data_IF_353009371921
#
_entry.id   IF_353009371921
#
_cell.length_a   1.000
_cell.length_b   1.000
_cell.length_c   1.000
_cell.angle_alpha   90.00
_cell.angle_beta   90.00
_cell.angle_gamma   90.00
#
_symmetry.space_group_name_H-M   'P 1'
#
loop_
_entity.id
_entity.type
_entity.pdbx_description
1 polymer ?
#
# COMPACT_ATOMS: atom_id res chain seq x y z
N UNK A 1 20.11 1.13 -7.03
CA UNK A 1 20.13 1.25 -5.00
C UNK A 1 20.48 0.98 -4.11
N UNK A 2 20.89 -0.62 -4.35
CA UNK A 2 20.95 -1.48 -3.09
C UNK A 2 22.46 -0.97 -2.64
N UNK A 3 23.15 -0.53 -4.45
CA UNK A 3 24.54 0.36 -4.06
C UNK A 3 25.18 1.57 -3.18
N UNK A 4 24.04 1.84 -3.45
CA UNK A 4 23.50 3.46 -2.71
C UNK A 4 23.16 3.24 -1.02
N UNK A 5 22.55 2.18 -1.01
CA UNK A 5 22.63 1.90 0.45
C UNK A 5 23.66 1.12 0.73
N UNK A 6 24.13 0.11 0.38
CA UNK A 6 25.14 -0.42 1.34
C UNK A 6 26.36 0.45 1.55
N UNK A 7 26.79 1.45 0.30
CA UNK A 7 27.45 2.55 0.51
C UNK A 7 27.50 3.39 1.93
N UNK A 8 26.20 4.04 1.85
CA UNK A 8 25.98 4.90 3.20
C UNK A 8 25.94 4.05 4.49
N UNK A 9 25.42 2.70 4.43
CA UNK A 9 25.74 2.00 5.50
C UNK A 9 27.05 1.87 6.39
N UNK A 10 27.37 1.19 4.63
CA UNK A 10 29.42 1.26 5.66
C UNK A 10 29.68 2.35 5.69
N UNK A 11 29.37 3.27 5.10
CA UNK A 11 30.18 4.73 5.84
C UNK A 11 29.64 5.14 6.78
N UNK A 12 28.93 4.92 7.51
CA UNK A 12 28.47 4.93 8.65
C UNK A 12 28.89 4.15 9.83
N UNK A 13 28.59 2.94 9.49
CA UNK A 13 29.16 2.20 10.32
C UNK A 13 30.68 2.09 10.67
N UNK A 14 31.46 2.15 9.43
CA UNK A 14 33.23 2.86 9.76
C UNK A 14 32.60 4.35 10.21
N UNK A 15 32.56 5.31 10.34
CA UNK A 15 32.73 6.14 11.18
C UNK A 15 32.38 6.03 12.61
N UNK A 16 31.13 5.20 13.02
CA UNK A 16 30.71 4.63 13.87
C UNK A 16 32.00 4.31 14.91
N UNK A 17 32.75 3.08 14.52
CA UNK A 17 34.04 2.20 14.67
C UNK A 17 35.06 3.40 14.52
N UNK A 18 35.25 4.90 14.49
CA UNK A 18 36.40 5.23 14.22
C UNK A 18 36.25 6.07 15.27
N UNK A 19 35.07 6.68 15.77
CA UNK A 19 34.45 7.44 16.73
C UNK A 19 34.32 6.75 17.92
N UNK A 20 34.19 5.24 18.20
CA UNK A 20 34.65 4.31 18.96
C UNK A 20 36.18 4.20 19.72
N UNK A 21 36.88 4.27 18.72
CA UNK A 21 38.28 3.82 18.72
C UNK A 21 39.18 5.04 18.63
N UNK A 22 38.96 6.42 18.75
CA UNK A 22 39.56 7.43 18.81
C UNK A 22 38.77 8.15 20.05
N UNK A 23 38.36 7.55 21.18
CA UNK A 23 38.50 7.84 22.28
C UNK A 23 37.61 9.06 23.16
N UNK A 24 36.61 8.81 23.46
CA UNK A 24 35.29 9.48 24.59
C UNK A 24 35.66 10.82 24.31
N UNK A 25 36.42 11.72 23.66
CA UNK A 25 36.03 13.37 24.10
C UNK A 25 36.00 13.93 23.09
N UNK A 26 35.55 13.29 21.81
CA UNK A 26 34.82 14.21 20.86
C UNK A 26 33.08 13.57 20.76
N UNK A 27 32.84 12.89 21.80
CA UNK A 27 31.47 12.45 21.94
C UNK A 27 30.30 13.76 22.01
N UNK A 28 30.51 14.94 21.98
CA UNK A 28 29.49 16.09 22.29
C UNK A 28 29.26 17.15 21.16
N UNK A 29 30.17 16.57 20.23
CA UNK A 29 30.58 17.94 18.87
C UNK A 29 29.58 17.36 18.21
N UNK A 30 29.23 16.25 17.55
CA UNK A 30 28.77 15.72 15.68
C UNK A 30 27.48 15.22 16.27
N UNK A 31 26.41 15.59 15.17
CA UNK A 31 25.32 15.15 15.45
C UNK A 31 25.75 13.01 15.16
N UNK A 32 24.71 12.88 16.04
CA UNK A 32 24.95 11.22 15.85
C UNK A 32 23.85 11.21 14.45
N UNK A 33 24.16 10.02 14.18
CA UNK A 33 23.55 9.35 12.81
C UNK A 33 22.88 8.03 12.60
N UNK A 34 22.04 7.73 12.51
CA UNK A 34 21.34 6.22 12.51
C UNK A 34 20.51 6.15 11.09
N UNK A 35 20.80 4.56 10.52
CA UNK A 35 19.88 4.47 9.38
C UNK A 35 18.98 3.44 10.01
N UNK A 36 17.75 3.16 9.96
CA UNK A 36 17.17 2.06 9.98
C UNK A 36 16.22 1.71 8.29
N UNK A 37 16.51 -0.09 8.51
CA UNK A 37 15.53 -0.24 7.34
C UNK A 37 14.27 -1.16 7.98
N UNK A 38 13.12 -1.36 7.27
CA UNK A 38 12.08 -2.25 7.73
C UNK A 38 12.03 -2.91 6.23
N UNK A 39 11.31 -4.06 6.57
CA UNK A 39 10.17 -4.62 5.64
C UNK A 39 9.08 -4.94 5.96
N UNK A 40 8.16 -4.78 5.47
CA UNK A 40 6.94 -5.29 5.71
C UNK A 40 5.87 -5.88 4.43
N UNK A 41 4.70 -6.73 4.66
CA UNK A 41 3.70 -6.99 3.40
C UNK A 41 2.20 -6.55 4.27
N UNK A 42 1.41 -6.25 3.18
CA UNK A 42 0.16 -6.36 3.45
C UNK A 42 -1.04 -7.38 2.45
N UNK A 43 -1.43 -7.61 3.36
CA UNK A 43 -2.42 -9.11 2.44
C UNK A 43 -4.00 -8.40 2.58
N UNK A 44 -4.60 -8.04 1.07
CA UNK A 44 -5.62 -7.78 0.61
C UNK A 44 -6.73 -9.33 0.61
N UNK A 45 -7.76 -9.22 1.49
CA UNK A 45 -8.77 -9.72 1.57
C UNK A 45 -8.44 -11.42 2.14
N UNK A 46 -8.13 -11.11 3.41
CA UNK A 46 -8.41 -12.41 4.44
C UNK A 46 -9.23 -13.56 4.04
N UNK A 47 -8.88 -14.96 3.78
CA UNK A 47 -10.01 -15.98 3.61
C UNK A 47 -10.21 -16.56 4.76
N UNK A 48 -9.34 -16.66 5.76
CA UNK A 48 -9.40 -16.91 7.19
C UNK A 48 -10.83 -16.53 8.15
N UNK A 49 -11.38 -16.03 7.74
CA UNK A 49 -12.88 -15.85 8.94
C UNK A 49 -13.89 -16.10 7.36
N UNK A 50 -15.21 -16.90 8.24
CA UNK A 50 -15.82 -17.34 7.56
C UNK A 50 -17.34 -16.27 7.51
N UNK A 51 -16.96 -15.10 7.77
CA UNK A 51 -17.47 -13.73 7.46
C UNK A 51 -17.96 -13.58 5.98
N UNK A 52 -18.83 -13.57 5.56
CA UNK A 52 -19.64 -13.66 4.44
C UNK A 52 -19.28 -12.49 2.60
N UNK A 53 -17.73 -13.44 2.78
CA UNK A 53 -17.03 -13.00 1.31
C UNK A 53 -18.14 -12.81 0.45
N UNK A 54 -18.73 -14.30 0.69
CA UNK A 54 -20.08 -14.58 -0.65
C UNK A 54 -20.97 -12.74 -1.11
N UNK A 55 -20.96 -11.55 -0.51
CA UNK A 55 -21.40 -10.84 -0.75
C UNK A 55 -21.04 -9.52 -1.45
N UNK A 56 -19.82 -9.70 -1.74
CA UNK A 56 -18.88 -9.05 -3.09
C UNK A 56 -19.57 -9.12 -4.25
N UNK A 57 -20.07 -8.69 -4.87
CA UNK A 57 -20.59 -9.11 -6.14
C UNK A 57 -20.51 -7.56 -6.86
N UNK A 58 -20.37 -7.62 -8.18
CA UNK A 58 -20.17 -6.60 -9.05
C UNK A 58 -21.26 -7.10 -10.09
N UNK A 59 -21.97 -6.21 -10.97
CA UNK A 59 -22.79 -6.35 -12.00
C UNK A 59 -22.34 -5.49 -12.88
N UNK A 60 -22.14 -5.57 -14.20
CA UNK A 60 -21.79 -4.92 -14.98
C UNK A 60 -22.53 -5.17 -16.24
N UNK A 61 -22.88 -4.33 -16.87
CA UNK A 61 -23.77 -4.52 -18.15
C UNK A 61 -23.22 -2.80 -19.33
N UNK A 62 -23.10 -3.63 -20.59
CA UNK A 62 -22.84 -3.09 -21.42
C UNK A 62 -23.80 -2.55 -22.65
N UNK A 63 -24.60 -1.55 -22.56
CA UNK A 63 -25.86 -1.13 -23.30
C UNK A 63 -25.69 -1.10 -24.97
N UNK A 64 -26.61 -1.05 -26.23
CA UNK A 64 -26.63 -0.92 -27.09
C UNK A 64 -25.76 0.28 -27.76
N UNK A 65 -25.29 1.18 -27.02
CA UNK A 65 -25.20 2.68 -27.22
C UNK A 65 -23.68 2.41 -26.82
N UNK A 66 -23.21 1.16 -26.32
CA UNK A 66 -22.07 1.27 -25.61
C UNK A 66 -21.32 1.74 -24.38
N UNK A 67 -22.16 2.36 -24.01
CA UNK A 67 -22.38 2.62 -22.72
C UNK A 67 -22.27 1.40 -21.11
N UNK A 68 -21.27 1.70 -20.74
CA UNK A 68 -21.17 0.68 -19.77
C UNK A 68 -21.14 1.19 -18.05
N UNK A 69 -22.36 0.46 -17.69
CA UNK A 69 -23.24 0.70 -16.27
C UNK A 69 -22.18 -0.78 -15.73
N UNK A 70 -21.98 -0.16 -14.25
CA UNK A 70 -20.74 -0.85 -12.78
C UNK A 70 -22.17 -0.56 -11.73
N UNK A 71 -22.80 -1.57 -11.45
CA UNK A 71 -23.44 -1.85 -10.20
C UNK A 71 -22.86 -2.65 -9.36
N UNK A 72 -22.21 -1.66 -7.88
CA UNK A 72 -21.24 -1.97 -7.53
C UNK A 72 -21.08 -1.44 -6.07
N UNK A 73 -20.67 -1.53 -4.99
CA UNK A 73 -20.74 -0.60 -3.59
C UNK A 73 -19.67 0.64 -4.18
N UNK A 74 -20.17 1.55 -3.87
CA UNK A 74 -19.49 3.01 -4.38
C UNK A 74 -18.23 3.27 -3.69
N UNK A 75 -17.24 3.03 -4.40
CA UNK A 75 -15.95 3.33 -3.64
C UNK A 75 -15.55 4.73 -3.75
N UNK A 76 -14.90 5.22 -2.87
CA UNK A 76 -14.75 7.17 -3.08
C UNK A 76 -14.09 7.44 -4.38
N UNK A 77 -14.10 9.03 -4.69
CA UNK A 77 -13.74 9.14 -5.97
C UNK A 77 -12.41 9.19 -6.34
N UNK A 78 -11.36 8.93 -5.86
CA UNK A 78 -10.20 8.66 -6.57
C UNK A 78 -10.08 6.98 -7.57
N UNK A 79 -11.02 6.55 -6.56
CA UNK A 79 -11.19 5.10 -6.71
C UNK A 79 -12.18 4.30 -8.42
N UNK A 80 -13.07 5.67 -7.75
CA UNK A 80 -14.31 5.64 -9.33
C UNK A 80 -13.42 5.51 -10.33
N UNK A 81 -12.23 6.36 -10.52
CA UNK A 81 -11.15 6.65 -11.72
C UNK A 81 -10.83 5.79 -11.59
N UNK A 82 -9.83 5.21 -11.09
CA UNK A 82 -9.30 4.05 -11.24
C UNK A 82 -9.95 2.80 -11.80
N UNK A 83 -11.29 2.79 -11.57
CA UNK A 83 -12.01 1.69 -11.80
C UNK A 83 -12.68 1.75 -13.28
N UNK A 84 -12.68 3.20 -13.90
CA UNK A 84 -13.24 3.66 -15.12
C UNK A 84 -11.92 2.90 -16.31
N UNK A 85 -10.51 3.59 -15.70
CA UNK A 85 -9.55 3.03 -16.18
C UNK A 85 -9.56 1.71 -16.34
N UNK A 86 -9.40 1.16 -15.86
CA UNK A 86 -9.80 -0.24 -15.97
C UNK A 86 -10.55 -0.88 -16.89
N UNK A 87 -11.59 -0.61 -16.78
CA UNK A 87 -12.93 -0.86 -17.47
C UNK A 87 -12.47 -0.58 -19.18
N UNK A 88 -12.17 0.77 -19.22
CA UNK A 88 -11.88 1.81 -20.17
C UNK A 88 -10.40 0.83 -21.36
N UNK A 89 -9.31 0.83 -20.48
CA UNK A 89 -8.22 -0.23 -21.06
C UNK A 89 -8.79 -1.23 -21.22
N UNK A 90 -9.61 -2.36 -21.09
CA UNK A 90 -9.99 -3.74 -21.30
C UNK A 90 -10.90 -3.48 -22.47
N UNK A 91 -12.20 -2.54 -22.37
CA UNK A 91 -13.36 -2.74 -23.30
C UNK A 91 -12.77 -1.66 -24.79
N UNK A 92 -12.07 -0.97 -24.55
CA UNK A 92 -11.85 -0.22 -25.19
C UNK A 92 -12.88 1.48 -25.74
N UNK A 93 -13.32 1.39 -24.52
CA UNK A 93 -14.44 2.69 -24.23
C UNK A 93 -14.25 4.00 -23.62
N UNK A 94 -14.39 5.00 -24.62
CA UNK A 94 -14.04 6.39 -23.23
C UNK A 94 -14.40 6.01 -21.79
N UNK A 95 -13.95 6.33 -20.92
CA UNK A 95 -14.10 6.46 -19.46
C UNK A 95 -15.70 7.42 -18.97
N UNK A 96 -15.66 8.92 -20.71
CA UNK A 96 -16.85 9.58 -20.54
C UNK A 96 -18.19 8.47 -20.46
N UNK A 97 -18.31 6.93 -21.22
CA UNK A 97 -19.17 6.37 -21.61
C UNK A 97 -19.64 5.24 -19.98
N UNK A 98 -18.66 5.43 -19.39
CA UNK A 98 -19.05 4.36 -17.90
C UNK A 98 -19.11 5.11 -16.42
N UNK A 99 -20.53 4.11 -16.12
CA UNK A 99 -21.09 5.24 -15.23
C UNK A 99 -20.75 3.98 -13.83
N UNK A 100 -21.07 4.76 -12.78
CA UNK A 100 -21.05 3.83 -11.66
C UNK A 100 -22.01 4.22 -10.70
N UNK A 101 -22.59 3.12 -10.18
CA UNK A 101 -24.50 3.45 -9.93
C UNK A 101 -24.12 3.15 -8.07
N UNK A 102 -24.36 4.93 -8.02
CA UNK A 102 -24.08 5.63 -6.12
C UNK A 102 -25.18 4.71 -5.71
N UNK A 103 -26.10 4.29 -5.73
CA UNK A 103 -27.68 3.92 -5.28
C UNK A 103 -27.38 2.78 -5.02
N UNK A 104 -26.11 1.80 -5.56
CA UNK A 104 -26.42 0.11 -5.10
C UNK A 104 -26.07 -0.30 -3.68
N UNK A 105 -24.93 0.87 -3.07
CA UNK A 105 -24.52 0.59 -1.68
C UNK A 105 -25.53 0.38 -0.68
N UNK A 106 -27.19 1.48 -1.17
CA UNK A 106 -27.73 1.44 0.07
C UNK A 106 -28.79 0.63 0.52
N UNK A 107 -28.78 -0.77 -0.60
CA UNK A 107 -29.48 -2.17 -0.44
C UNK A 107 -28.39 -2.99 0.21
N UNK A 108 -26.78 -2.75 0.69
CA UNK A 108 -26.19 -3.74 1.12
C UNK A 108 -26.37 -3.80 2.49
N UNK A 109 -27.06 -4.96 3.22
CA UNK A 109 -27.00 -5.01 4.58
C UNK A 109 -25.99 -5.64 5.32
N UNK A 110 -24.86 -5.86 4.45
CA UNK A 110 -23.47 -5.86 5.40
C UNK A 110 -22.51 -5.22 5.06
N UNK A 111 -22.59 -4.26 5.83
CA UNK A 111 -20.46 -3.13 5.96
C UNK A 111 -19.91 -4.36 6.49
N UNK A 112 -18.48 -4.55 5.62
CA UNK A 112 -17.76 -5.33 6.80
C UNK A 112 -16.89 -4.30 6.76
N UNK A 113 -15.85 -4.46 8.25
CA UNK A 113 -15.00 -3.39 8.54
C UNK A 113 -13.75 -3.32 7.69
N UNK A 114 -13.52 -2.09 7.22
CA UNK A 114 -12.26 -2.01 5.59
C UNK A 114 -11.28 -3.05 5.98
N UNK A 115 -11.03 -2.60 7.20
CA UNK A 115 -9.65 -3.22 7.87
C UNK A 115 -9.34 -5.35 7.67
N UNK A 116 -10.26 -5.50 7.33
CA UNK A 116 -10.37 -7.30 7.78
C UNK A 116 -10.63 -7.47 5.87
N UNK A 117 -11.99 -6.63 5.13
CA UNK A 117 -11.66 -6.90 3.89
C UNK A 117 -11.15 -5.80 3.08
N UNK A 118 -9.94 -5.97 2.42
CA UNK A 118 -9.93 -4.97 1.54
C UNK A 118 -10.75 -4.67 0.12
N UNK A 119 -11.98 -4.58 0.25
CA UNK A 119 -13.09 -4.47 -0.18
C UNK A 119 -12.76 -4.06 -2.10
N UNK A 120 -12.28 -3.09 -1.89
CA UNK A 120 -11.95 -2.14 -3.18
C UNK A 120 -10.76 -2.99 -4.41
N UNK A 121 -9.87 -3.83 -3.61
CA UNK A 121 -8.99 -4.93 -4.41
C UNK A 121 -9.64 -5.79 -4.39
N UNK A 122 -10.37 -6.10 -4.18
CA UNK A 122 -11.81 -7.63 -4.90
C UNK A 122 -12.33 -7.37 -5.64
N UNK A 123 -12.78 -5.86 -5.76
CA UNK A 123 -13.92 -5.59 -6.29
C UNK A 123 -13.12 -5.21 -7.62
N UNK A 124 -12.35 -4.57 -7.67
CA UNK A 124 -10.71 -3.64 -9.12
C UNK A 124 -10.69 -5.54 -9.72
N UNK A 125 -10.71 -6.47 -8.90
CA UNK A 125 -10.70 -8.00 -9.75
C UNK A 125 -11.94 -8.02 -10.26
N UNK A 126 -13.03 -8.36 -9.35
CA UNK A 126 -14.45 -8.64 -10.40
C UNK A 126 -14.72 -8.06 -11.10
N UNK A 127 -14.34 -6.50 -11.01
CA UNK A 127 -14.53 -5.59 -12.32
C UNK A 127 -13.58 -6.47 -13.88
N UNK A 128 -12.21 -6.16 -12.94
CA UNK A 128 -11.48 -6.62 -14.55
C UNK A 128 -11.81 -8.04 -15.23
N UNK A 129 -12.36 -9.13 -14.18
CA UNK A 129 -12.82 -10.32 -14.81
C UNK A 129 -14.23 -10.21 -15.07
N UNK A 130 -15.20 -9.42 -15.04
CA UNK A 130 -16.42 -9.00 -15.96
C UNK A 130 -16.26 -7.97 -17.14
N UNK A 131 -15.67 -7.52 -16.99
CA UNK A 131 -14.82 -6.64 -18.95
C UNK A 131 -14.07 -7.48 -19.36
N UNK A 132 -13.54 -8.23 -18.87
CA UNK A 132 -13.01 -9.53 -19.63
C UNK A 132 -14.14 -10.67 -20.63
N UNK A 133 -15.06 -11.15 -19.51
CA UNK A 133 -15.61 -11.54 -19.72
C UNK A 133 -17.39 -10.67 -20.78
N UNK A 134 -17.10 -9.68 -20.63
CA UNK A 134 -17.72 -8.67 -21.71
C UNK A 134 -17.30 -8.49 -23.27
N UNK A 135 -15.72 -8.63 -23.11
CA UNK A 135 -15.72 -8.33 -24.23
C UNK A 135 -15.24 -9.76 -25.00
N UNK A 136 -15.32 -10.92 -24.36
CA UNK A 136 -15.41 -12.56 -25.15
C UNK A 136 -16.65 -12.40 -25.26
N UNK A 137 -17.49 -12.32 -24.73
CA UNK A 137 -19.15 -12.21 -24.88
C UNK A 137 -19.81 -11.44 -26.71
N UNK A 138 -19.00 -10.17 -26.52
CA UNK A 138 -19.12 -8.86 -27.18
C UNK A 138 -18.79 -10.03 -28.88
N UNK A 139 -18.08 -11.01 -28.63
CA UNK A 139 -17.45 -11.13 -30.61
C UNK A 139 -18.93 -12.30 -30.74
N UNK A 140 -19.68 -12.75 -29.40
CA UNK A 140 -20.54 -13.81 -29.95
C UNK A 140 -22.22 -13.02 -29.79
N UNK A 141 -22.30 -12.62 -28.96
CA UNK A 141 -23.73 -12.33 -28.15
C UNK A 141 -23.92 -10.57 -28.88
N UNK A 142 -25.22 -10.18 -28.92
CA UNK A 142 -25.69 -9.10 -29.58
C UNK A 142 -25.84 -8.05 -28.10
N UNK A 143 -25.51 -6.88 -28.29
CA UNK A 143 -25.81 -5.97 -27.10
C UNK A 143 -27.99 -6.03 -27.01
N UNK A 144 -28.27 -5.36 -25.31
CA UNK A 144 -27.32 -5.58 -23.92
C UNK A 144 -26.52 -6.73 -23.48
N UNK A 145 -25.16 -7.05 -23.13
CA UNK A 145 -24.24 -7.67 -22.34
C UNK A 145 -24.28 -7.24 -21.05
N UNK A 146 -24.81 -7.89 -20.09
CA UNK A 146 -24.65 -8.10 -18.54
C UNK A 146 -23.76 -9.15 -17.98
N UNK A 147 -22.84 -9.08 -17.00
CA UNK A 147 -22.02 -10.27 -16.89
C UNK A 147 -22.45 -9.41 -15.21
N UNK A 148 -22.28 -10.54 -14.25
CA UNK A 148 -22.38 -10.57 -13.03
C UNK A 148 -21.48 -11.42 -12.64
N UNK A 149 -20.24 -11.04 -11.38
CA UNK A 149 -18.94 -11.82 -10.65
C UNK A 149 -19.34 -11.74 -9.46
N UNK A 150 -19.22 -13.33 -8.77
CA UNK A 150 -19.14 -12.93 -7.32
C UNK A 150 -18.37 -13.79 -7.01
N UNK A 151 -17.17 -13.16 -5.80
CA UNK A 151 -16.26 -13.64 -5.20
C UNK A 151 -16.00 -15.17 -4.99
N UNK A 152 -15.36 -16.07 -5.57
CA UNK A 152 -15.78 -17.69 -5.51
C UNK A 152 -15.93 -17.92 -4.18
N UNK A 153 -16.04 -19.19 -4.07
CA UNK A 153 -15.75 -20.13 -3.16
C UNK A 153 -14.42 -20.94 -3.17
N UNK A 154 -14.17 -21.04 -4.74
CA UNK A 154 -12.67 -21.82 -5.06
C UNK A 154 -11.71 -21.23 -4.65
N UNK A 155 -11.66 -19.58 -4.13
CA UNK A 155 -10.66 -19.25 -3.83
C UNK A 155 -10.22 -19.33 -2.50
N UNK A 156 -10.96 -19.81 -1.54
CA UNK A 156 -11.32 -20.43 -0.26
C UNK A 156 -10.58 -21.33 0.22
N UNK A 157 -9.71 -22.37 -1.12
CA UNK A 157 -9.75 -23.48 -0.80
C UNK A 157 -7.84 -23.17 -0.87
N UNK A 158 -7.29 -21.96 -0.80
CA UNK A 158 -6.35 -22.17 -0.97
C UNK A 158 -5.65 -21.94 0.45
N UNK A 159 -6.26 -21.86 1.64
CA UNK A 159 -6.22 -21.27 2.92
C UNK A 159 -6.64 -22.45 3.69
N UNK A 160 -5.88 -23.08 4.34
CA UNK A 160 -6.11 -24.14 5.49
C UNK A 160 -5.55 -23.61 6.80
N UNK A 161 -6.87 -22.88 7.32
CA UNK A 161 -6.72 -22.38 8.34
C UNK A 161 -6.26 -23.21 10.06
N UNK A 162 -6.29 -24.92 9.86
CA UNK A 162 -6.20 -25.38 11.07
C UNK A 162 -4.61 -25.56 10.82
N UNK A 163 -4.13 -26.37 9.47
CA UNK A 163 -2.41 -25.86 9.59
C UNK A 163 -1.85 -24.92 9.19
N UNK A 164 -2.35 -23.55 9.19
CA UNK A 164 -1.61 -22.00 9.06
C UNK A 164 -1.04 -22.66 7.62
N UNK A 165 -1.22 -23.24 6.74
CA UNK A 165 -0.77 -23.25 5.14
C UNK A 165 -1.86 -22.94 4.33
N UNK A 166 -0.65 -22.83 3.26
CA UNK A 166 -1.84 -22.03 1.94
C UNK A 166 -1.15 -20.00 1.70
N UNK A 167 -1.90 -19.92 0.99
CA UNK A 167 -2.38 -18.43 0.81
C UNK A 167 -3.88 -17.82 1.12
N UNK A 168 -3.34 -16.88 2.72
CA UNK A 168 -4.16 -16.40 3.22
C UNK A 168 -5.12 -15.40 2.50
N UNK A 169 -4.45 -14.63 1.89
CA UNK A 169 -4.66 -13.14 1.18
C UNK A 169 -5.04 -13.75 -0.77
N UNK A 170 -6.00 -12.86 -0.55
CA UNK A 170 -6.60 -12.83 -2.45
C UNK A 170 -5.00 -12.38 -3.27
N UNK A 171 -4.75 -11.32 -2.63
CA UNK A 171 -3.24 -10.22 -3.38
C UNK A 171 -2.42 -10.00 -1.88
N UNK A 172 -1.34 -9.10 -2.46
CA UNK A 172 -0.41 -8.66 -1.26
C UNK A 172 0.35 -7.82 -1.88
N UNK A 173 0.53 -6.61 -0.93
CA UNK A 173 1.19 -5.49 -1.22
C UNK A 173 2.46 -5.92 -0.58
N UNK A 174 3.96 -5.42 -0.84
CA UNK A 174 4.95 -5.37 -0.14
C UNK A 174 6.10 -4.35 -0.34
N UNK A 175 6.97 -3.81 0.63
CA UNK A 175 7.45 -2.89 0.94
C UNK A 175 8.30 -2.89 1.66
N UNK A 176 9.62 -1.94 1.21
CA UNK A 176 11.05 -1.69 2.14
C UNK A 176 10.72 -0.40 2.67
N UNK A 177 11.05 0.36 3.95
CA UNK A 177 11.90 1.76 3.85
C UNK A 177 13.28 1.52 4.49
N UNK A 178 13.33 3.15 4.52
CA UNK A 178 14.74 3.26 4.83
C UNK A 178 14.49 4.74 5.78
N UNK A 179 14.95 5.10 6.66
CA UNK A 179 15.03 6.31 7.35
C UNK A 179 15.84 6.39 7.88
N UNK A 180 16.85 8.00 7.63
CA UNK A 180 17.69 8.47 8.03
C UNK A 180 17.22 9.24 9.08
N UNK A 181 18.16 9.61 10.25
CA UNK A 181 17.95 10.41 11.36
C UNK A 181 19.29 11.14 11.55
N UNK A 182 19.08 12.77 11.85
CA UNK A 182 20.43 13.08 12.71
C UNK A 182 19.85 13.25 14.35
N UNK A 183 20.41 12.73 15.20
CA UNK A 183 20.39 13.30 16.63
C UNK A 183 21.20 14.54 16.94
N UNK A 184 20.34 15.31 17.71
CA UNK A 184 21.43 16.00 18.20
C UNK A 184 21.90 15.57 19.85
N UNK A 185 23.40 15.47 20.08
CA UNK A 185 23.85 15.16 20.60
C UNK A 185 23.54 15.77 22.39
N UNK A 186 23.48 16.77 22.03
CA UNK A 186 23.04 18.04 23.82
C UNK A 186 21.45 17.75 23.90
N UNK A 187 20.64 17.77 23.04
CA UNK A 187 18.95 18.09 22.89
C UNK A 187 18.44 16.56 22.96
N UNK A 188 19.04 15.82 22.12
CA UNK A 188 18.39 14.28 21.95
C UNK A 188 17.33 14.67 20.98
N UNK A 189 17.04 15.91 20.27
CA UNK A 189 16.23 16.31 19.41
C UNK A 189 16.46 15.15 17.64
N UNK A 190 15.58 14.93 17.46
CA UNK A 190 16.02 13.98 16.10
C UNK A 190 15.48 15.03 14.45
N UNK A 191 16.19 14.63 14.14
CA UNK A 191 15.83 15.80 12.76
C UNK A 191 16.32 14.10 11.23
N UNK A 192 14.74 14.25 10.61
CA UNK A 192 14.65 13.39 9.31
C UNK A 192 15.39 13.86 8.43
N UNK A 193 16.31 13.20 7.82
CA UNK A 193 17.16 13.74 6.81
C UNK A 193 16.63 12.76 5.62
N UNK A 194 16.10 12.12 5.43
CA UNK A 194 15.39 11.42 4.45
C UNK A 194 14.47 10.06 4.65
N UNK A 195 13.67 9.61 4.36
CA UNK A 195 12.91 8.50 3.59
C UNK A 195 12.80 7.46 2.73
N UNK A 196 13.35 6.86 2.28
CA UNK A 196 13.16 5.76 0.69
C UNK A 196 12.28 4.68 1.11
N UNK A 197 11.55 4.77 -0.01
CA UNK A 197 10.17 3.69 0.38
C UNK A 197 10.47 2.85 -1.28
N UNK A 198 10.37 1.69 -1.22
CA UNK A 198 10.13 0.70 -2.39
C UNK A 198 9.03 -0.02 -2.01
N UNK A 199 8.12 -0.12 -3.13
CA UNK A 199 6.78 -0.69 -3.10
C UNK A 199 6.51 -1.79 -4.22
N UNK A 200 6.11 -2.88 -3.96
CA UNK A 200 5.64 -3.89 -5.24
C UNK A 200 4.19 -3.88 -4.09
N UNK A 201 2.93 -3.37 -5.36
CA UNK A 201 1.52 -3.22 -4.58
C UNK A 201 0.86 -3.69 -5.81
N UNK A 202 1.38 -4.69 -7.13
CA UNK A 202 0.74 -4.87 -8.22
C UNK A 202 0.27 -3.60 -9.72
N UNK A 203 -0.31 -3.76 -10.40
CA UNK A 203 -0.22 -3.20 -11.35
C UNK A 203 -0.94 -1.42 -10.77
N UNK A 204 0.10 -0.41 -11.15
CA UNK A 204 -0.31 0.89 -10.22
C UNK A 204 -1.35 1.87 -11.36
N UNK A 205 -2.12 2.47 -11.62
CA UNK A 205 -3.04 2.76 -12.58
C UNK A 205 -2.94 4.59 -12.73
N UNK A 206 -2.47 5.16 -11.20
CA UNK A 206 -2.07 6.24 -11.70
C UNK A 206 -0.89 6.48 -10.06
N UNK A 207 0.58 6.87 -11.24
CA UNK A 207 1.35 6.95 -10.36
C UNK A 207 1.42 8.20 -8.89
N UNK A 208 0.87 9.17 -9.69
CA UNK A 208 0.54 10.30 -9.35
C UNK A 208 -0.23 10.22 -7.82
N UNK A 209 -1.15 9.47 -7.68
CA UNK A 209 -2.41 9.27 -7.12
C UNK A 209 -1.23 8.59 -5.76
N UNK A 210 -0.73 7.03 -6.40
CA UNK A 210 -0.39 6.11 -5.51
C UNK A 210 0.91 7.16 -4.33
N UNK A 211 1.45 7.73 -5.27
CA UNK A 211 2.63 8.70 -4.33
C UNK A 211 2.32 9.62 -3.49
N UNK A 212 1.17 10.22 -3.86
CA UNK A 212 0.15 11.23 -2.74
C UNK A 212 -0.28 10.70 -1.32
N UNK A 213 -0.59 8.75 -1.85
CA UNK A 213 -1.06 8.64 -0.29
C UNK A 213 0.12 7.98 -0.01
N UNK A 214 1.40 7.35 -0.74
CA UNK A 214 2.12 7.07 0.37
C UNK A 214 3.14 8.38 0.78
N UNK A 215 3.13 9.30 0.48
CA UNK A 215 3.52 10.76 1.20
C UNK A 215 2.48 11.16 2.80
N UNK A 216 1.45 11.08 1.95
CA UNK A 216 0.31 11.67 3.64
C UNK A 216 0.49 10.54 4.50
N UNK A 217 0.55 9.08 4.09
CA UNK A 217 0.95 8.17 4.90
C UNK A 217 1.82 8.32 5.86
N UNK A 218 3.22 8.33 4.95
CA UNK A 218 4.90 8.88 5.75
C UNK A 218 4.41 9.95 6.99
N UNK A 219 3.54 11.06 6.13
CA UNK A 219 3.49 12.09 6.95
C UNK A 219 3.19 12.33 8.80
N UNK A 220 1.40 10.96 8.48
CA UNK A 220 0.48 11.05 9.32
C UNK A 220 1.25 10.15 9.96
N UNK A 221 2.06 8.81 10.24
CA UNK A 221 3.03 8.41 10.67
C UNK A 221 4.31 8.83 11.41
N UNK A 222 4.59 9.92 10.93
CA UNK A 222 6.31 10.65 10.98
C UNK A 222 5.59 11.56 12.76
N UNK A 223 4.19 12.17 12.28
CA UNK A 223 3.27 12.92 13.33
C UNK A 223 3.40 12.58 14.39
N UNK A 224 2.79 11.36 14.15
CA UNK A 224 2.74 9.88 15.35
C UNK A 224 3.76 9.82 16.02
N UNK A 225 4.97 9.69 15.70
CA UNK A 225 6.19 8.82 16.54
C UNK A 225 7.61 10.39 16.54
N UNK A 226 7.15 11.40 15.90
CA UNK A 226 8.23 12.58 16.50
C UNK A 226 7.23 14.04 16.82
N UNK A 227 7.10 14.36 17.76
CA UNK A 227 6.63 15.56 18.53
C UNK A 227 7.03 16.70 17.45
N UNK A 228 6.56 17.74 17.17
CA UNK A 228 7.00 18.76 16.66
C UNK A 228 8.20 19.01 15.40
N UNK A 229 8.34 17.64 14.66
CA UNK A 229 8.68 17.48 13.56
C UNK A 229 7.97 17.71 12.48
N UNK A 230 8.23 18.00 11.01
CA UNK A 230 7.35 18.39 9.90
C UNK A 230 8.41 17.43 9.00
N UNK A 231 8.11 16.64 8.56
CA UNK A 231 8.91 15.99 7.47
C UNK A 231 8.75 16.64 6.15
N UNK A 232 9.06 17.48 5.85
CA UNK A 232 8.84 17.88 4.25
C UNK A 232 8.71 16.74 2.91
N UNK A 233 7.99 16.95 2.07
CA UNK A 233 7.63 15.95 0.88
C UNK A 233 9.18 15.70 0.00
N UNK A 234 9.83 16.48 -0.15
CA UNK A 234 11.25 16.58 -0.79
C UNK A 234 12.54 15.57 0.60
N UNK A 235 12.08 15.14 1.37
CA UNK A 235 12.90 14.19 2.11
C UNK A 235 12.30 13.03 2.05
N UNK A 236 11.46 12.86 1.04
CA UNK A 236 10.52 11.78 1.00
C UNK A 236 10.98 11.00 -0.59
N UNK A 237 11.40 9.62 -0.65
CA UNK A 237 11.70 9.27 -2.48
C UNK A 237 11.15 7.93 -1.95
N UNK A 238 10.04 8.00 -3.16
CA UNK A 238 9.42 6.77 -4.13
C UNK A 238 9.51 5.83 -4.59
N UNK A 239 9.82 4.52 -4.76
CA UNK A 239 10.02 3.82 -5.85
C UNK A 239 9.14 2.77 -6.38
N UNK A 240 8.35 2.39 -7.22
CA UNK A 240 7.38 1.81 -7.01
C UNK A 240 8.17 0.28 -8.17
N UNK A 241 7.98 -0.72 -7.90
CA UNK A 241 8.02 -2.07 -8.37
C UNK A 241 7.46 -2.30 -9.57
N UNK A 242 7.60 -2.40 -10.84
CA UNK A 242 6.54 -2.97 -12.06
C UNK A 242 6.03 -4.20 -11.99
N UNK A 243 4.57 -4.32 -11.85
CA UNK A 243 3.92 -5.81 -11.83
C UNK A 243 2.55 -5.55 -12.58
N UNK A 244 2.34 -6.02 -12.95
CA UNK A 244 0.99 -6.44 -13.97
C UNK A 244 -0.13 -7.69 -12.88
N UNK A 245 0.53 -7.60 -11.85
CA UNK A 245 -0.48 -8.03 -10.79
C UNK A 245 -1.81 -7.32 -10.22
N UNK A 246 -2.63 -8.21 -9.30
CA UNK A 246 -3.67 -7.58 -9.03
C UNK A 246 -3.41 -6.09 -8.00
N UNK A 247 -4.21 -5.56 -8.40
CA UNK A 247 -3.40 -4.06 -7.45
C UNK A 247 -4.07 -3.72 -5.93
N UNK A 248 -3.27 -3.87 -5.17
CA UNK A 248 -3.48 -3.54 -3.87
C UNK A 248 -3.12 -2.28 -3.49
N UNK A 249 -4.11 -2.44 -2.48
CA UNK A 249 -3.92 -1.02 -1.34
C UNK A 249 -2.72 -0.93 -0.54
N UNK A 250 -2.27 0.42 -0.39
CA UNK A 250 -0.75 0.79 0.13
C UNK A 250 -0.36 1.34 1.01
N UNK A 251 -2.06 2.55 1.98
CA UNK A 251 -1.63 3.37 2.42
C UNK A 251 -1.55 2.31 3.60
N UNK A 252 -2.23 1.30 4.44
CA UNK A 252 -2.19 0.45 5.47
C UNK A 252 -0.02 0.08 5.40
N UNK A 253 0.42 -0.35 4.33
CA UNK A 253 1.82 -0.98 4.61
C UNK A 253 2.93 0.21 4.60
N UNK A 254 2.59 1.60 4.40
CA UNK A 254 3.36 2.31 5.18
C UNK A 254 3.36 2.75 6.71
N UNK A 255 1.85 2.36 7.39
CA UNK A 255 2.46 2.30 8.82
C UNK A 255 2.95 1.43 9.22
N UNK A 256 2.98 0.29 8.76
CA UNK A 256 3.77 -0.81 9.20
C UNK A 256 5.60 -0.60 8.96
N UNK A 257 5.93 -0.04 8.03
CA UNK A 257 7.23 0.24 7.19
C UNK A 257 7.92 1.31 8.24
N UNK A 258 7.04 2.45 8.62
CA UNK A 258 7.83 3.67 9.01
C UNK A 258 8.27 3.68 10.53
N UNK A 259 7.28 3.06 11.30
CA UNK A 259 7.54 3.31 12.67
C UNK A 259 8.77 2.43 13.31
N UNK A 260 8.94 1.21 12.11
CA UNK A 260 9.91 -0.18 12.60
C UNK A 260 10.95 0.77 11.65
N UNK A 261 11.24 0.81 10.68
CA UNK A 261 12.44 1.99 10.49
C UNK A 261 13.20 3.01 11.12
N UNK A 262 12.22 3.83 11.54
CA UNK A 262 12.20 4.91 12.50
C UNK A 262 12.96 4.38 13.84
N UNK A 263 12.42 3.88 14.54
CA UNK A 263 12.70 3.05 15.78
C UNK A 263 14.28 2.52 15.36
N UNK A 264 14.31 1.46 14.31
CA UNK A 264 15.60 0.83 13.63
C UNK A 264 16.96 2.15 14.10
N UNK A 265 16.63 3.13 13.45
CA UNK A 265 17.69 4.61 13.12
C UNK A 265 17.67 5.03 13.85
N UNK A 266 16.94 5.55 15.24
CA UNK A 266 16.84 5.70 16.46
C UNK A 266 18.04 4.78 17.15
N UNK A 267 17.81 3.69 16.90
CA UNK A 267 18.28 2.50 17.61
C UNK A 267 20.01 2.86 17.23
N UNK A 268 20.27 3.03 16.30
CA UNK A 268 21.76 3.00 15.66
C UNK A 268 22.09 4.80 16.07
N UNK A 269 21.28 5.41 16.14
CA UNK A 269 22.13 6.80 16.36
C UNK A 269 22.14 6.99 17.91
N UNK A 270 21.09 6.40 18.81
CA UNK A 270 21.52 5.91 20.54
C UNK A 270 22.60 5.54 21.00
N UNK A 271 22.90 4.53 19.54
CA UNK A 271 23.93 3.06 20.42
C UNK A 271 23.46 2.38 21.21
N UNK A 272 21.52 2.26 21.53
CA UNK A 272 20.69 1.83 22.52
C UNK A 272 19.75 1.07 21.96
N UNK A 273 18.99 -0.06 22.29
CA UNK A 273 17.83 -0.48 21.53
C UNK A 273 16.19 0.60 21.77
N UNK A 274 15.88 0.81 21.14
CA UNK A 274 14.83 1.47 21.69
C UNK A 274 13.40 0.75 20.70
N UNK A 275 12.85 0.41 22.19
CA UNK A 275 11.52 -0.46 22.45
C UNK A 275 10.59 0.35 22.22
N UNK A 276 10.27 1.80 22.87
CA UNK A 276 9.00 2.50 23.24
C UNK A 276 9.70 3.46 22.12
N UNK A 277 7.89 3.97 21.33
CA UNK A 277 8.05 4.92 20.10
C UNK A 277 6.55 5.95 20.52
N UNK A 278 6.83 7.17 20.73
CA UNK A 278 7.22 7.88 20.94
C UNK A 278 8.54 7.85 21.70
N UNK A 279 9.48 8.26 21.82
CA UNK A 279 10.78 8.56 22.64
C UNK A 279 10.75 9.71 23.77
N UNK A 280 10.35 9.26 25.19
CA UNK A 280 9.91 10.20 26.10
C UNK A 280 10.88 11.09 27.09
#
# INVERSE_FOLDING_TARGET
KQSDFDRKYSSYRLNALQTQKEGGHTFFALPRRGIGLSCAYDGACFYGTNFSLAQQKIEVTLDEENRLKIDAITPSSSVISIWKQIASSILGIEESQISINTEYAAYSETFMPESFCNDISIMAVLLKRACEDIKKKREKENLPINVKKVLSPAMKRQWNAKKFSGHPYQASSFGTAIVEVDLNADTYQEKIKGIWVAIDCGKIYSIKSAESTIKLAIQQEMERLVQDTIVSCDQIQISFLSSNETPCQIGKLVHNLIPAAFSSALSMALQKEVTHIPCT
#
